data_IF_356080816534
#
_entry.id   IF_356080816534
#
_cell.length_a   1.000
_cell.length_b   1.000
_cell.length_c   1.000
_cell.angle_alpha   90.00
_cell.angle_beta   90.00
_cell.angle_gamma   90.00
#
_symmetry.space_group_name_H-M   'P 1'
#
loop_
_entity.id
_entity.type
_entity.pdbx_description
1 polymer ?
#
# COMPACT_ATOMS: atom_id res chain seq x y z
N UNK A 1 -20.78 -1.45 26.26
CA UNK A 1 -19.01 -1.27 26.70
C UNK A 1 -18.33 -1.33 25.23
N UNK A 2 -17.71 -0.16 24.44
CA UNK A 2 -17.12 -0.39 23.83
C UNK A 2 -15.28 -1.12 24.08
N UNK A 3 -15.44 -2.08 23.55
CA UNK A 3 -13.85 -2.74 23.56
C UNK A 3 -13.04 -1.96 23.09
N UNK A 4 -12.46 -1.13 23.18
CA UNK A 4 -11.61 -0.84 22.82
C UNK A 4 -10.61 -2.26 21.92
N UNK A 5 -10.24 -1.68 20.79
CA UNK A 5 -9.95 -3.40 19.98
C UNK A 5 -8.81 -2.97 19.90
N UNK A 6 -7.72 -3.18 21.24
CA UNK A 6 -6.73 -3.13 21.29
C UNK A 6 -5.30 -4.23 20.31
N UNK A 7 -4.65 -3.64 19.28
CA UNK A 7 -3.72 -4.25 18.62
C UNK A 7 -2.93 -4.86 18.96
N UNK A 8 -2.42 -5.85 18.97
CA UNK A 8 -1.64 -6.62 19.26
C UNK A 8 -0.46 -7.12 18.22
N UNK A 9 0.73 -7.39 18.54
CA UNK A 9 1.82 -7.66 17.56
C UNK A 9 2.61 -8.78 17.82
N UNK A 10 2.80 -9.70 16.78
CA UNK A 10 3.81 -10.60 16.66
C UNK A 10 4.83 -10.59 15.69
N UNK A 11 5.88 -11.60 16.07
CA UNK A 11 7.19 -11.76 14.96
C UNK A 11 7.05 -13.77 15.03
N UNK A 12 7.52 -13.41 13.34
CA UNK A 12 7.73 -14.75 13.23
C UNK A 12 9.49 -14.71 12.92
N UNK A 13 9.98 -16.12 13.70
CA UNK A 13 11.43 -16.06 13.05
C UNK A 13 12.04 -17.42 12.39
N UNK A 14 12.59 -17.24 11.60
CA UNK A 14 13.55 -19.01 11.26
C UNK A 14 14.14 -19.64 11.42
N UNK A 15 15.02 -20.83 11.72
CA UNK A 15 15.62 -21.96 12.47
C UNK A 15 16.76 -20.91 12.62
N UNK A 16 17.38 -20.59 12.29
CA UNK A 16 18.15 -19.33 12.27
C UNK A 16 18.24 -17.97 13.25
N UNK A 17 17.19 -17.59 13.67
CA UNK A 17 16.18 -16.76 14.60
C UNK A 17 16.06 -15.73 13.90
N UNK A 18 16.18 -15.70 12.78
CA UNK A 18 16.17 -14.32 11.73
C UNK A 18 14.52 -14.21 11.85
N UNK A 19 14.03 -12.98 11.90
CA UNK A 19 12.80 -12.21 11.66
C UNK A 19 12.62 -12.15 10.21
N UNK A 20 11.68 -13.06 9.72
CA UNK A 20 11.15 -13.52 8.46
C UNK A 20 9.64 -12.61 8.27
N UNK A 21 8.60 -12.27 9.34
CA UNK A 21 7.69 -11.58 9.36
C UNK A 21 7.02 -10.69 10.58
N UNK A 22 6.88 -9.45 10.64
CA UNK A 22 6.12 -9.17 11.77
C UNK A 22 4.23 -8.50 11.30
N UNK A 23 3.58 -8.98 12.29
CA UNK A 23 2.17 -9.19 12.09
C UNK A 23 1.30 -8.27 13.14
N UNK A 24 -0.08 -7.24 13.19
CA UNK A 24 -0.50 -6.66 13.91
C UNK A 24 -1.72 -7.24 13.53
N UNK A 25 -2.52 -7.87 14.41
CA UNK A 25 -3.73 -8.37 14.65
C UNK A 25 -4.37 -7.55 15.66
N UNK A 26 -5.61 -7.47 15.59
CA UNK A 26 -6.98 -6.85 16.31
C UNK A 26 -7.74 -7.53 17.33
N UNK A 27 -7.72 -8.61 16.37
CA UNK A 27 -8.15 -9.51 17.79
C UNK A 27 -7.23 -10.45 18.94
N UNK A 28 -7.77 -11.46 19.99
CA UNK A 28 -7.53 -11.47 21.20
C UNK A 28 -6.80 -12.77 20.95
N UNK A 29 -6.81 -13.31 19.96
CA UNK A 29 -6.37 -14.73 19.59
C UNK A 29 -4.80 -14.71 19.40
N UNK A 30 -4.27 -15.83 20.19
CA UNK A 30 -2.44 -16.13 20.01
C UNK A 30 -2.59 -16.74 18.71
N UNK A 31 -1.31 -16.77 17.78
CA UNK A 31 -0.82 -16.83 16.67
C UNK A 31 0.21 -18.23 16.96
N UNK A 32 -0.72 -19.11 16.71
CA UNK A 32 0.52 -20.56 16.27
C UNK A 32 2.03 -20.51 15.79
N UNK A 33 3.28 -20.48 16.38
CA UNK A 33 4.38 -19.97 15.64
C UNK A 33 4.88 -19.30 15.76
N UNK A 34 4.15 -17.98 16.20
CA UNK A 34 4.44 -16.41 16.65
C UNK A 34 5.02 -16.46 18.10
N UNK A 35 6.14 -15.03 18.15
CA UNK A 35 6.39 -14.61 19.66
C UNK A 35 5.57 -13.25 19.47
N UNK A 36 4.37 -13.06 20.51
CA UNK A 36 4.22 -11.86 20.72
C UNK A 36 4.99 -10.47 20.66
N UNK A 37 4.91 -9.47 20.67
CA UNK A 37 5.86 -8.63 20.80
C UNK A 37 5.18 -7.13 20.97
N UNK A 38 6.03 -6.12 21.87
CA UNK A 38 5.51 -4.70 21.92
C UNK A 38 6.05 -4.21 20.51
N UNK A 39 4.38 -3.10 20.95
CA UNK A 39 4.37 -1.99 19.67
C UNK A 39 5.54 -1.22 19.18
N UNK A 40 6.41 -1.20 20.15
CA UNK A 40 7.95 -0.47 19.90
C UNK A 40 8.72 -1.14 19.43
N UNK A 41 8.60 -2.73 19.41
CA UNK A 41 9.54 -3.71 18.42
C UNK A 41 9.04 -3.70 17.14
N UNK A 42 7.98 -3.92 16.84
CA UNK A 42 6.76 -3.95 15.64
C UNK A 42 7.73 -2.28 15.06
N UNK A 43 7.53 -0.94 15.64
CA UNK A 43 7.80 -0.11 14.56
C UNK A 43 8.91 0.05 14.58
N UNK A 44 10.30 -0.47 15.79
CA UNK A 44 11.31 -0.51 15.20
C UNK A 44 11.52 -1.58 13.74
N UNK A 45 11.40 -2.60 13.99
CA UNK A 45 11.35 -3.28 12.89
C UNK A 45 10.66 -2.61 11.36
N UNK A 46 9.31 -1.97 11.54
CA UNK A 46 9.21 -1.52 10.16
C UNK A 46 9.85 -0.40 9.75
N UNK A 47 10.40 0.26 10.83
CA UNK A 47 11.62 1.73 10.68
C UNK A 47 12.60 1.29 9.91
N UNK A 48 13.04 -0.22 10.19
CA UNK A 48 14.04 -1.10 9.72
C UNK A 48 14.23 -1.36 8.17
N UNK A 49 12.87 -1.19 8.04
CA UNK A 49 12.98 -2.22 6.70
C UNK A 49 13.34 -0.68 5.17
N UNK A 50 13.67 -1.09 3.96
CA UNK A 50 14.59 -0.02 3.27
C UNK A 50 13.01 0.38 2.69
N UNK A 51 13.09 2.31 2.42
CA UNK A 51 12.16 3.13 1.57
C UNK A 51 11.99 1.74 0.76
N UNK A 52 10.67 1.94 0.27
CA UNK A 52 10.13 1.68 -1.05
C UNK A 52 10.72 2.18 -1.90
N UNK A 53 11.23 1.27 -3.04
CA UNK A 53 11.32 2.50 -4.31
C UNK A 53 10.13 2.49 -5.10
N UNK A 54 10.48 3.85 -5.57
CA UNK A 54 8.90 3.73 -5.85
C UNK A 54 8.85 3.59 -8.12
N UNK A 55 7.74 2.62 -7.83
CA UNK A 55 7.39 2.38 -8.86
C UNK A 55 7.28 2.84 -9.97
N UNK A 56 7.45 2.99 -11.01
CA UNK A 56 7.66 3.80 -12.03
C UNK A 56 6.33 4.18 -12.93
N UNK A 57 5.70 5.27 -13.23
CA UNK A 57 4.45 4.96 -13.57
C UNK A 57 3.82 4.47 -14.71
N UNK A 58 3.14 3.02 -15.05
CA UNK A 58 2.64 2.77 -16.39
C UNK A 58 2.74 3.92 -17.37
N UNK A 59 2.55 3.18 -18.94
CA UNK A 59 2.72 4.46 -19.81
C UNK A 59 1.43 5.43 -19.68
N UNK A 60 0.51 4.94 -19.40
CA UNK A 60 -1.00 5.65 -19.22
C UNK A 60 -1.02 6.21 -18.22
N UNK A 61 -0.65 6.42 -17.12
CA UNK A 61 -0.40 7.24 -15.82
C UNK A 61 0.63 8.30 -16.05
N UNK A 62 1.73 7.79 -16.49
CA UNK A 62 2.61 8.95 -17.21
C UNK A 62 1.86 9.59 -18.49
N UNK A 63 1.15 9.46 -19.42
CA UNK A 63 0.13 9.90 -20.33
C UNK A 63 -0.51 10.79 -19.38
N UNK A 64 -1.61 10.28 -19.00
CA UNK A 64 -2.80 11.08 -17.61
C UNK A 64 -1.29 12.43 -16.88
N UNK A 65 -0.46 12.02 -16.28
CA UNK A 65 0.45 13.21 -15.85
C UNK A 65 0.57 13.76 -16.63
N UNK A 66 0.65 13.84 -17.84
CA UNK A 66 1.45 14.93 -18.92
C UNK A 66 0.13 15.99 -19.08
N UNK A 67 -1.26 15.16 -19.53
CA UNK A 67 -2.10 15.86 -19.49
C UNK A 67 -2.67 16.92 -18.70
N UNK A 68 -2.58 16.40 -17.33
CA UNK A 68 -2.90 16.98 -16.08
C UNK A 68 -1.42 18.18 -15.45
N UNK A 69 -0.62 17.90 -16.05
CA UNK A 69 0.72 19.12 -15.25
C UNK A 69 0.60 20.08 -16.47
N UNK A 70 0.65 19.78 -18.33
CA UNK A 70 0.36 20.39 -18.93
C UNK A 70 -0.98 21.21 -19.26
N UNK A 71 -2.00 21.12 -18.39
CA UNK A 71 -3.77 21.42 -18.39
C UNK A 71 -3.12 22.98 -18.00
N UNK A 72 -3.43 24.34 -18.81
CA UNK A 72 -3.72 25.35 -17.46
C UNK A 72 -5.04 25.13 -17.23
N UNK A 73 -5.95 26.20 -16.33
CA UNK A 73 -6.85 25.63 -15.43
C UNK A 73 -7.72 25.34 -16.17
N UNK A 74 -7.87 25.13 -17.84
CA UNK A 74 -8.86 25.18 -18.08
C UNK A 74 -8.46 23.62 -19.19
N UNK A 75 -8.36 22.32 -18.65
CA UNK A 75 -8.65 21.35 -20.11
C UNK A 75 -9.50 21.51 -21.34
N UNK A 76 -8.75 20.92 -22.63
CA UNK A 76 -9.23 20.73 -23.29
C UNK A 76 -10.70 19.74 -23.88
N UNK A 77 -11.48 19.56 -24.66
CA UNK A 77 -12.55 18.22 -24.66
C UNK A 77 -11.74 17.52 -25.09
N UNK A 78 -10.86 17.70 -26.21
CA UNK A 78 -9.99 15.98 -26.90
C UNK A 78 -9.37 15.55 -25.56
N UNK A 79 -8.59 16.50 -24.72
CA UNK A 79 -7.52 16.01 -23.48
C UNK A 79 -8.94 15.52 -22.37
N UNK A 80 -9.58 15.71 -22.21
CA UNK A 80 -10.46 15.44 -21.31
C UNK A 80 -11.23 14.34 -21.82
N UNK A 81 -11.37 14.02 -22.99
CA UNK A 81 -11.67 12.45 -23.35
C UNK A 81 -10.49 11.34 -23.35
N UNK A 82 -9.54 12.31 -24.07
CA UNK A 82 -8.26 11.15 -23.57
C UNK A 82 -8.02 10.81 -22.37
N UNK A 83 -7.94 11.78 -21.31
CA UNK A 83 -7.70 11.10 -19.61
C UNK A 83 -9.00 10.29 -19.42
N UNK A 84 -10.10 10.40 -19.94
CA UNK A 84 -11.24 9.78 -19.44
C UNK A 84 -11.34 7.97 -19.96
N UNK A 85 -10.57 7.78 -20.92
CA UNK A 85 -10.33 6.86 -21.44
C UNK A 85 -8.80 5.97 -20.92
N UNK A 86 -7.71 6.61 -20.90
CA UNK A 86 -7.04 6.38 -20.06
C UNK A 86 -7.36 5.83 -18.43
N UNK A 87 -7.96 6.69 -17.92
CA UNK A 87 -8.85 6.22 -16.59
C UNK A 87 -9.30 4.78 -16.67
N UNK A 88 -10.11 4.79 -17.80
CA UNK A 88 -11.28 3.35 -18.11
C UNK A 88 -10.34 2.40 -18.02
N UNK A 89 -9.32 2.19 -18.95
CA UNK A 89 -8.29 1.55 -19.01
C UNK A 89 -7.49 1.34 -17.54
N UNK A 90 -7.11 1.69 -16.90
CA UNK A 90 -6.69 1.96 -15.41
C UNK A 90 -7.42 1.20 -13.99
N UNK A 91 -8.58 1.45 -15.09
CA UNK A 91 -9.53 0.42 -13.97
C UNK A 91 -10.50 -0.15 -14.40
N UNK A 92 -9.87 -0.71 -15.32
CA UNK A 92 -10.27 -1.67 -16.08
C UNK A 92 -12.39 -1.65 -16.38
N UNK A 93 -12.63 -0.85 -16.41
CA UNK A 93 -14.35 -0.57 -16.80
C UNK A 93 -14.42 -0.07 -18.03
N UNK A 94 -14.81 -1.32 -18.74
CA UNK A 94 -15.70 -1.14 -19.98
C UNK A 94 -14.90 -1.99 -20.75
N UNK A 95 -14.01 -2.99 -20.18
CA UNK A 95 -13.03 -4.51 -20.96
C UNK A 95 -14.29 -5.00 -21.69
N UNK A 96 -13.75 -5.01 -23.09
CA UNK A 96 -14.23 -6.23 -24.23
C UNK A 96 -13.78 -7.44 -23.54
#
# INVERSE_FOLDING_TARGET
PDREVQMRYWKRVDTDDNIIAVESYSHGFDIEGAIEITKEEYDEFIASLPEPEPIPPTPDEARLTEIVANSPEVITMPEMWEAIRILARIHNIGGE
#
